data_IF_115542772460
#
_entry.id   IF_115542772460
#
_cell.length_a   1.000
_cell.length_b   1.000
_cell.length_c   1.000
_cell.angle_alpha   90.00
_cell.angle_beta   90.00
_cell.angle_gamma   90.00
#
_symmetry.space_group_name_H-M   'P 1'
#
loop_
_entity.id
_entity.type
_entity.pdbx_description
1 polymer ?
#
# COMPACT_ATOMS: atom_id res chain seq x y z
N UNK A 1 9.72 5.61 25.64
CA UNK A 1 9.30 5.38 23.93
C UNK A 1 7.85 5.27 23.74
N UNK A 2 7.57 5.53 23.22
CA UNK A 2 5.75 5.30 22.55
C UNK A 2 5.77 4.69 21.65
N UNK A 3 5.68 3.49 21.66
CA UNK A 3 5.35 2.58 20.19
C UNK A 3 4.45 3.40 19.10
N UNK A 4 5.10 3.68 17.84
CA UNK A 4 3.62 4.48 16.65
C UNK A 4 4.30 3.53 15.52
N UNK A 5 3.19 3.65 15.14
CA UNK A 5 3.08 3.18 13.46
C UNK A 5 3.34 4.49 12.75
N UNK A 6 4.75 4.50 11.84
CA UNK A 6 5.99 5.56 11.08
C UNK A 6 5.07 5.35 9.54
N UNK A 7 5.01 3.43 9.36
CA UNK A 7 4.84 3.25 7.82
C UNK A 7 3.49 2.09 7.54
N UNK A 8 2.78 2.28 6.76
CA UNK A 8 1.96 1.13 6.85
C UNK A 8 2.27 0.73 4.98
N UNK A 9 2.36 0.07 4.56
CA UNK A 9 2.26 -0.96 3.63
C UNK A 9 1.78 -1.75 2.85
N UNK A 10 0.97 -1.49 1.95
CA UNK A 10 -0.15 -1.68 1.60
C UNK A 10 0.04 -2.83 -0.26
N UNK A 11 0.10 -3.78 -0.27
CA UNK A 11 0.00 -4.74 -1.62
C UNK A 11 -1.37 -4.37 -2.53
N UNK A 12 -0.89 -4.25 -3.71
CA UNK A 12 -2.14 -4.28 -4.55
C UNK A 12 -2.54 -4.82 -5.66
N UNK A 13 -3.29 -5.05 -6.37
CA UNK A 13 -3.32 -5.34 -7.54
C UNK A 13 -3.36 -4.45 -8.93
N UNK A 14 -3.67 -3.65 -8.35
CA UNK A 14 -4.00 -2.98 -9.55
C UNK A 14 -3.54 -0.95 -8.59
N UNK A 15 -2.29 -0.49 -9.35
CA UNK A 15 -1.58 1.01 -8.43
C UNK A 15 -2.57 1.70 -8.88
N UNK A 16 -2.65 1.92 -10.20
CA UNK A 16 -3.44 3.25 -10.38
C UNK A 16 -4.80 3.09 -10.24
N UNK A 17 -5.95 2.15 -9.77
CA UNK A 17 -6.91 2.23 -9.56
C UNK A 17 -6.89 2.72 -7.94
N UNK A 18 -6.09 1.88 -6.73
CA UNK A 18 -6.00 2.13 -5.45
C UNK A 18 -5.36 3.83 -5.57
N UNK A 19 -4.07 3.59 -6.11
CA UNK A 19 -3.80 5.46 -5.92
C UNK A 19 -4.99 6.49 -6.45
N UNK A 20 -5.73 6.54 -7.26
CA UNK A 20 -6.58 7.10 -7.62
C UNK A 20 -7.99 7.20 -6.64
N UNK A 21 -8.03 5.83 -5.73
CA UNK A 21 -9.27 5.86 -4.51
C UNK A 21 -8.49 6.61 -3.62
N UNK A 22 -6.90 6.38 -3.19
CA UNK A 22 -6.53 7.46 -2.11
C UNK A 22 -6.30 9.06 -2.73
N UNK A 23 -6.18 9.52 -3.74
CA UNK A 23 -6.68 10.85 -4.01
C UNK A 23 -7.79 11.10 -4.10
N UNK A 24 -8.88 10.40 -4.65
CA UNK A 24 -10.36 10.79 -4.19
C UNK A 24 -10.84 11.35 -2.89
N UNK A 25 -10.07 10.17 -1.92
CA UNK A 25 -10.48 10.49 -0.24
C UNK A 25 -9.59 11.69 0.17
N UNK A 26 -8.73 12.31 -0.94
CA UNK A 26 -8.16 13.41 -0.76
C UNK A 26 -6.65 13.19 -0.10
N UNK A 27 -5.97 12.53 -0.03
CA UNK A 27 -4.80 12.44 0.22
C UNK A 27 -3.41 12.35 -1.19
N UNK A 28 -3.10 13.11 -0.23
CA UNK A 28 -1.85 13.91 -1.15
C UNK A 28 -0.93 12.75 -1.57
N UNK A 29 -0.49 12.44 -2.88
CA UNK A 29 0.63 12.01 -3.07
C UNK A 29 1.70 12.80 -3.31
N UNK A 30 2.85 11.63 -2.60
CA UNK A 30 4.05 12.01 -2.69
C UNK A 30 4.73 12.44 -4.39
N UNK A 31 5.76 13.94 -4.45
CA UNK A 31 5.89 13.85 -5.53
C UNK A 31 7.14 13.01 -5.89
N UNK A 32 8.08 12.46 -4.82
CA UNK A 32 9.21 12.18 -5.21
C UNK A 32 9.50 11.12 -5.76
N UNK A 33 8.77 9.88 -5.45
CA UNK A 33 8.49 8.45 -6.06
C UNK A 33 7.04 7.91 -6.78
N UNK A 34 7.54 8.33 -8.00
CA UNK A 34 6.00 8.20 -8.99
C UNK A 34 6.83 6.25 -9.97
N UNK A 35 7.51 5.83 -9.74
CA UNK A 35 7.98 4.46 -10.88
C UNK A 35 7.66 3.43 -10.15
N UNK A 36 6.36 2.71 -9.87
CA UNK A 36 6.40 1.98 -9.86
C UNK A 36 5.56 1.86 -8.15
N UNK A 37 5.25 2.59 -7.47
CA UNK A 37 4.74 2.51 -6.37
C UNK A 37 4.63 4.01 -6.35
N UNK A 38 3.58 3.79 -5.07
CA UNK A 38 2.75 5.54 -4.61
C UNK A 38 3.13 5.80 -3.27
N UNK A 39 3.35 6.82 -2.45
CA UNK A 39 3.72 7.07 -1.25
C UNK A 39 2.53 8.14 -0.89
N UNK A 40 1.79 8.33 0.39
CA UNK A 40 0.76 9.27 0.34
C UNK A 40 1.62 9.73 1.75
N UNK A 41 1.67 10.51 2.20
CA UNK A 41 1.85 11.56 3.40
C UNK A 41 0.75 11.80 4.20
N UNK A 42 0.32 11.34 5.70
CA UNK A 42 -0.90 11.87 6.25
C UNK A 42 -0.32 12.34 7.82
N UNK A 43 0.48 12.96 7.74
CA UNK A 43 0.46 13.81 8.91
C UNK A 43 1.42 13.19 10.10
N UNK A 44 2.20 12.28 9.59
CA UNK A 44 2.74 11.34 10.75
C UNK A 44 3.13 9.83 10.61
N UNK A 45 2.50 9.73 9.24
CA UNK A 45 2.14 8.38 9.28
C UNK A 45 2.13 8.05 7.06
N UNK A 46 3.48 7.52 6.81
CA UNK A 46 3.40 7.38 5.56
C UNK A 46 2.61 5.89 4.89
N UNK A 47 1.75 5.97 3.70
CA UNK A 47 1.08 5.12 3.41
C UNK A 47 1.55 4.80 1.89
N UNK A 48 2.30 3.50 2.00
CA UNK A 48 2.57 3.22 0.67
C UNK A 48 2.34 2.20 -0.34
N UNK A 49 1.33 2.14 -1.18
CA UNK A 49 1.15 1.08 -2.42
C UNK A 49 1.98 0.36 -3.58
N UNK A 50 2.06 -0.31 -3.54
CA UNK A 50 3.03 -1.33 -4.24
C UNK A 50 2.05 -2.59 -5.06
N UNK A 51 2.60 -2.79 -5.91
CA UNK A 51 2.37 -3.81 -6.84
C UNK A 51 2.23 -5.20 -6.15
N UNK A 52 1.39 -6.30 -6.20
CA UNK A 52 1.38 -7.24 -5.71
C UNK A 52 2.70 -7.84 -6.03
N UNK A 53 3.06 -8.07 -7.56
CA UNK A 53 4.40 -8.94 -7.56
C UNK A 53 5.48 -8.45 -6.89
N UNK A 54 5.86 -6.89 -6.72
CA UNK A 54 6.62 -6.36 -6.25
C UNK A 54 6.65 -6.75 -4.60
N UNK A 55 5.55 -6.89 -4.21
CA UNK A 55 5.66 -7.17 -2.29
C UNK A 55 5.58 -8.44 -2.51
N UNK A 56 5.01 -9.22 -2.72
CA UNK A 56 5.35 -11.02 -3.06
C UNK A 56 7.36 -11.56 -3.32
N UNK A 57 7.82 -10.77 -4.27
CA UNK A 57 9.37 -10.31 -4.34
C UNK A 57 9.90 -10.00 -3.06
N UNK A 58 9.41 -8.71 -2.37
CA UNK A 58 10.44 -8.63 -1.50
C UNK A 58 10.08 -9.16 0.19
N UNK A 59 9.04 -9.52 0.35
CA UNK A 59 8.37 -9.85 1.51
C UNK A 59 8.78 -11.68 1.13
N UNK A 60 8.80 -12.80 0.53
CA UNK A 60 9.29 -13.54 0.08
C UNK A 60 7.65 -14.65 0.20
N UNK A 61 6.55 -13.81 0.22
CA UNK A 61 5.46 -14.34 0.70
C UNK A 61 4.69 -14.51 -0.21
N UNK A 62 4.01 -15.20 -0.66
CA UNK A 62 3.10 -15.50 -1.78
C UNK A 62 1.75 -15.44 -1.47
N UNK A 63 0.81 -14.23 -1.59
CA UNK A 63 -0.51 -14.04 -1.01
C UNK A 63 -1.58 -15.07 -1.92
N UNK A 64 -2.73 -15.41 -1.10
CA UNK A 64 -3.71 -16.11 -1.30
C UNK A 64 -4.38 -15.46 -2.28
N UNK A 65 -5.14 -16.28 -3.44
CA UNK A 65 -5.87 -15.32 -4.46
C UNK A 65 -7.29 -15.61 -4.33
N UNK A 66 -7.58 -16.33 -3.48
CA UNK A 66 -8.63 -16.14 -2.86
C UNK A 66 -9.31 -15.79 -1.97
N UNK A 67 -10.67 -15.03 -2.05
CA UNK A 67 -11.19 -13.61 -0.62
C UNK A 67 -10.83 -14.58 0.52
N UNK A 68 -10.64 -13.92 1.59
CA UNK A 68 -10.55 -14.30 2.60
C UNK A 68 -11.58 -14.83 3.26
N UNK A 69 -12.17 -16.07 2.99
CA UNK A 69 -13.48 -16.87 4.33
C UNK A 69 -12.43 -17.56 5.07
N UNK A 70 -13.09 -16.73 6.15
CA UNK A 70 -12.88 -17.68 7.32
C UNK A 70 -13.85 -18.76 6.96
N UNK A 71 -13.44 -20.16 7.41
CA UNK A 71 -14.23 -20.99 7.79
C UNK A 71 -14.71 -21.12 8.58
N UNK A 72 -16.59 -21.49 8.22
CA UNK A 72 -17.56 -20.95 9.55
C UNK A 72 -17.21 -21.85 10.71
#
# INVERSE_FOLDING_TARGET
>A
MEPRISIVTIAVDDLDRATRFYEAMGLIRHAGITDGVTFFQMGGVILGLFPRESAEADSGITFGTAPSVMPA
#
